data_IF_741443898913
#
_entry.id   IF_741443898913
#
_cell.length_a   1.000
_cell.length_b   1.000
_cell.length_c   1.000
_cell.angle_alpha   90.00
_cell.angle_beta   90.00
_cell.angle_gamma   90.00
#
_symmetry.space_group_name_H-M   'P 1'
#
loop_
_entity.id
_entity.type
_entity.pdbx_description
1 polymer ?
#
# COMPACT_ATOMS: atom_id res chain seq x y z
N UNK A 1 -6.77 6.28 6.85
CA UNK A 1 -5.63 5.97 6.97
C UNK A 1 -5.13 6.47 7.91
N UNK A 2 -5.18 8.15 7.87
CA UNK A 2 -4.59 8.68 8.96
C UNK A 2 -4.67 8.99 10.39
N UNK A 3 -6.30 8.79 10.67
CA UNK A 3 -6.88 8.38 11.90
C UNK A 3 -6.40 7.30 12.08
N UNK A 4 -6.05 5.91 11.73
CA UNK A 4 -5.82 5.13 12.25
C UNK A 4 -4.12 4.55 12.44
N UNK A 5 -4.06 5.63 11.40
CA UNK A 5 -2.46 5.52 11.91
C UNK A 5 -2.08 6.18 12.87
N UNK A 6 -2.68 7.03 13.25
CA UNK A 6 -2.18 8.54 14.82
C UNK A 6 -2.92 7.08 15.93
N UNK A 7 -3.56 6.02 16.00
CA UNK A 7 -3.70 5.12 17.10
C UNK A 7 -2.70 3.98 17.01
N UNK A 8 -2.92 3.46 16.32
CA UNK A 8 -1.79 2.48 15.93
C UNK A 8 -0.72 2.33 14.39
N UNK A 9 0.57 3.57 14.67
CA UNK A 9 1.50 3.53 14.14
C UNK A 9 2.52 2.22 13.13
N UNK A 10 2.40 1.21 13.33
CA UNK A 10 3.29 0.00 13.72
C UNK A 10 2.64 -0.82 12.79
N UNK A 11 1.02 -0.50 12.30
CA UNK A 11 0.86 -1.38 11.43
C UNK A 11 0.75 -0.85 9.81
N UNK A 12 1.35 -1.67 8.93
CA UNK A 12 1.45 -1.10 7.49
C UNK A 12 -0.32 -1.41 7.22
N UNK A 13 -0.33 -0.58 6.47
CA UNK A 13 -1.52 0.31 5.51
C UNK A 13 -1.43 -0.23 3.88
N UNK A 14 -2.11 -0.89 3.37
CA UNK A 14 -2.25 -1.44 1.76
C UNK A 14 -3.35 -0.66 1.25
N UNK A 15 -3.83 -0.19 0.34
CA UNK A 15 -4.99 0.57 0.16
C UNK A 15 -5.22 -0.20 -1.40
N UNK A 16 -6.28 -0.56 -1.40
CA UNK A 16 -6.88 -1.42 -2.57
C UNK A 16 -7.76 -0.12 -3.47
N UNK A 17 -7.16 0.31 -4.76
CA UNK A 17 -8.03 1.35 -5.38
C UNK A 17 -8.87 0.43 -6.74
N UNK A 18 -9.85 1.26 -7.28
CA UNK A 18 -10.09 1.10 -8.66
C UNK A 18 -9.85 2.26 -9.29
N UNK A 19 -10.33 1.11 -10.93
CA UNK A 19 -10.04 2.22 -11.89
C UNK A 19 -10.63 3.83 -11.88
N UNK A 20 -11.72 3.84 -11.15
CA UNK A 20 -12.86 5.13 -11.33
C UNK A 20 -11.90 5.87 -9.87
N UNK A 21 -10.89 5.30 -9.19
CA UNK A 21 -10.47 6.19 -8.20
C UNK A 21 -8.86 6.60 -8.35
N UNK A 22 -8.63 7.09 -9.54
CA UNK A 22 -7.05 7.53 -9.69
C UNK A 22 -6.60 8.57 -8.15
N UNK A 23 -6.13 7.32 -7.20
CA UNK A 23 -4.95 7.98 -6.57
C UNK A 23 -3.30 7.82 -7.07
N UNK A 24 -2.35 8.64 -6.94
CA UNK A 24 -1.20 8.68 -7.10
C UNK A 24 -0.84 8.10 -6.22
N UNK A 25 0.80 7.10 -6.31
CA UNK A 25 1.69 6.56 -5.44
C UNK A 25 1.98 7.48 -4.86
N UNK A 26 2.33 8.20 -4.81
CA UNK A 26 3.14 9.65 -4.09
C UNK A 26 1.92 10.27 -2.98
N UNK A 27 0.64 10.60 -3.61
CA UNK A 27 -0.48 11.18 -2.52
C UNK A 27 -0.93 10.04 -1.65
N UNK A 28 -0.91 8.71 -2.25
CA UNK A 28 -1.21 7.56 -1.11
C UNK A 28 -0.27 7.33 -0.02
N UNK A 29 1.49 7.34 -0.20
CA UNK A 29 2.76 7.76 0.66
C UNK A 29 2.57 8.39 1.12
N UNK A 30 2.00 9.93 0.85
CA UNK A 30 2.31 11.04 2.08
C UNK A 30 0.62 10.69 2.97
N UNK A 31 -0.57 9.92 2.50
CA UNK A 31 -0.86 9.55 3.90
C UNK A 31 -0.44 8.18 4.71
N UNK A 32 0.02 7.76 4.55
CA UNK A 32 0.83 7.12 5.35
C UNK A 32 0.36 5.66 5.22
N UNK A 33 0.10 5.23 3.66
CA UNK A 33 -0.09 4.10 3.12
C UNK A 33 1.06 3.82 2.43
N UNK A 34 1.54 2.05 2.78
CA UNK A 34 2.89 1.56 2.32
C UNK A 34 2.90 1.39 0.59
N UNK A 35 1.47 0.53 0.48
CA UNK A 35 1.22 -0.38 -0.87
C UNK A 35 0.10 0.05 -1.55
N UNK A 36 -0.08 0.19 -2.72
CA UNK A 36 -1.26 0.14 -3.55
C UNK A 36 -1.63 -0.91 -4.20
N UNK A 37 -2.69 -1.28 -4.59
CA UNK A 37 -3.24 -2.19 -5.39
C UNK A 37 -4.33 -2.02 -5.99
N UNK A 38 -4.10 -2.02 -7.39
CA UNK A 38 -5.65 -1.93 -8.34
C UNK A 38 -6.72 -3.04 -8.17
N UNK A 39 -7.85 -2.88 -8.36
CA UNK A 39 -8.62 -3.75 -7.70
C UNK A 39 -9.19 -4.15 -9.61
N UNK A 40 -9.46 -5.31 -9.80
CA UNK A 40 -9.84 -6.82 -8.81
C UNK A 40 -7.80 -6.91 -8.52
N UNK A 41 -7.92 -7.32 -7.29
CA UNK A 41 -6.79 -7.81 -6.77
C UNK A 41 -6.63 -9.22 -6.62
N UNK A 42 -5.43 -9.71 -7.52
CA UNK A 42 -5.68 -10.74 -7.35
C UNK A 42 -4.66 -11.46 -6.52
N UNK A 43 -5.12 -13.02 -5.88
CA UNK A 43 -4.71 -13.45 -4.50
C UNK A 43 -3.18 -13.55 -4.45
N UNK A 44 -2.21 -13.39 -5.64
CA UNK A 44 -0.89 -13.88 -5.27
C UNK A 44 -0.70 -12.34 -5.35
N UNK A 45 -0.62 -11.10 -6.05
CA UNK A 45 -0.37 -9.83 -5.62
C UNK A 45 -0.63 -9.33 -4.30
N UNK A 46 -1.93 -10.21 -3.85
CA UNK A 46 -2.09 -10.04 -2.71
C UNK A 46 -1.09 -10.47 -1.64
N UNK A 47 -1.05 -11.68 -1.65
CA UNK A 47 -0.10 -12.42 -0.71
C UNK A 47 1.38 -11.64 -0.95
N UNK A 48 2.10 -11.44 -2.04
CA UNK A 48 3.23 -10.83 -2.46
C UNK A 48 3.29 -9.50 -1.61
N UNK A 49 2.16 -8.70 -1.66
CA UNK A 49 2.06 -7.15 -1.16
C UNK A 49 2.12 -7.37 0.40
N UNK A 50 1.46 -8.37 1.54
CA UNK A 50 1.38 -8.34 2.50
C UNK A 50 2.69 -9.27 2.80
N UNK A 51 3.42 -9.84 1.94
CA UNK A 51 4.81 -10.21 2.40
C UNK A 51 5.89 -9.30 2.20
N UNK A 52 5.55 -8.89 1.29
CA UNK A 52 6.65 -7.15 0.95
C UNK A 52 6.29 -6.28 2.60
N UNK A 53 5.35 -6.04 2.63
CA UNK A 53 4.80 -4.99 3.93
C UNK A 53 5.27 -5.49 5.07
N UNK A 54 5.16 -6.65 5.16
CA UNK A 54 5.40 -7.24 6.62
C UNK A 54 7.07 -7.27 6.90
N UNK A 55 7.89 -7.83 5.88
CA UNK A 55 9.25 -8.56 6.11
C UNK A 55 10.08 -6.54 6.07
N UNK A 56 9.27 -5.73 6.26
CA UNK A 56 9.93 -4.83 6.55
C UNK A 56 11.30 -4.30 4.93
N UNK A 57 10.96 -4.76 3.73
CA UNK A 57 12.14 -4.39 2.90
C UNK A 57 12.17 -3.41 2.12
N UNK A 58 12.52 -2.30 1.99
CA UNK A 58 12.35 -1.18 2.09
C UNK A 58 11.88 -1.17 0.00
N UNK A 59 10.58 -0.56 -0.19
CA UNK A 59 10.78 -0.51 -1.94
C UNK A 59 11.49 0.57 -2.23
N UNK A 60 12.67 0.57 -2.54
CA UNK A 60 13.61 1.07 -3.52
C UNK A 60 13.71 0.65 -4.77
N UNK A 61 13.13 -0.51 -5.19
CA UNK A 61 13.09 -1.41 -6.10
C UNK A 61 12.26 -1.57 -6.86
N UNK A 62 11.55 -0.75 -8.13
CA UNK A 62 11.26 -0.79 -9.28
C UNK A 62 10.49 0.91 -9.70
N UNK A 63 11.78 1.32 -9.68
CA UNK A 63 11.08 2.77 -11.00
C UNK A 63 11.95 2.54 -12.27
N UNK A 64 11.27 1.75 -13.05
CA UNK A 64 12.27 1.87 -14.75
C UNK A 64 11.22 2.80 -15.30
#
# INVERSE_FOLDING_TARGET
ARELIKICPDIPVILCTGFSELISREKAKSLGIKKLLMKPVALKDLSTTIREVLDGNKDDKNDS
#
